data_IF_399831371941
#
_entry.id   IF_399831371941
#
_cell.length_a   1.000
_cell.length_b   1.000
_cell.length_c   1.000
_cell.angle_alpha   90.00
_cell.angle_beta   90.00
_cell.angle_gamma   90.00
#
_symmetry.space_group_name_H-M   'P 1'
#
loop_
_entity.id
_entity.type
_entity.pdbx_description
1 polymer ?
#
# COMPACT_ATOMS: atom_id res chain seq x y z
N UNK A 1 -41.60 -9.11 17.07
CA UNK A 1 -40.74 -8.37 16.61
C UNK A 1 -39.31 -7.80 17.63
N UNK A 2 -38.21 -7.74 16.92
CA UNK A 2 -36.95 -6.95 17.40
C UNK A 2 -37.61 -5.87 18.07
N UNK A 3 -37.35 -5.56 19.12
CA UNK A 3 -37.60 -3.86 19.99
C UNK A 3 -36.32 -3.19 19.54
N UNK A 4 -35.16 -3.13 19.00
CA UNK A 4 -34.48 -2.66 18.65
C UNK A 4 -33.19 -2.40 19.68
N UNK A 5 -33.65 -2.51 20.91
CA UNK A 5 -32.76 -2.62 22.12
C UNK A 5 -31.46 -2.93 22.25
N UNK A 6 -30.63 -2.86 22.09
CA UNK A 6 -29.54 -3.50 22.41
C UNK A 6 -29.35 -4.49 24.06
N UNK A 7 -28.88 -5.65 23.49
CA UNK A 7 -29.09 -6.68 24.50
C UNK A 7 -27.91 -6.56 25.49
N UNK A 8 -26.42 -6.42 25.08
CA UNK A 8 -25.23 -6.16 25.94
C UNK A 8 -24.70 -5.39 24.89
N UNK A 9 -23.34 -4.79 25.13
CA UNK A 9 -22.19 -4.38 25.04
C UNK A 9 -21.18 -5.18 24.83
N UNK A 10 -20.04 -5.01 24.12
CA UNK A 10 -18.70 -5.75 23.94
C UNK A 10 -17.89 -4.97 23.30
N UNK A 11 -16.46 -5.21 24.20
CA UNK A 11 -15.43 -4.43 23.90
C UNK A 11 -14.59 -4.84 22.83
N UNK A 12 -14.05 -4.00 22.00
CA UNK A 12 -13.26 -4.82 20.69
C UNK A 12 -12.03 -3.46 20.83
N UNK A 13 -10.78 -4.05 21.26
CA UNK A 13 -9.50 -3.74 20.75
C UNK A 13 -8.41 -4.64 19.85
N UNK A 14 -8.01 -3.76 18.93
CA UNK A 14 -7.40 -4.10 18.11
C UNK A 14 -5.38 -3.72 18.07
N UNK A 15 -4.26 -4.33 18.48
CA UNK A 15 -3.35 -3.77 18.79
C UNK A 15 -2.09 -4.36 18.29
N UNK A 16 -1.42 -3.64 17.02
CA UNK A 16 -0.37 -3.88 16.66
C UNK A 16 1.19 -2.92 16.85
N UNK A 17 2.30 -3.96 17.15
CA UNK A 17 3.61 -3.62 16.81
C UNK A 17 4.30 -4.12 15.82
N UNK A 18 4.61 -3.09 14.84
CA UNK A 18 5.72 -3.74 13.35
C UNK A 18 7.27 -2.90 13.54
N UNK A 19 7.91 -4.00 13.35
CA UNK A 19 9.16 -3.40 13.30
C UNK A 19 9.40 -3.74 11.55
N UNK A 20 9.85 -2.20 11.16
CA UNK A 20 10.66 -2.69 9.72
C UNK A 20 11.85 -2.35 9.18
N UNK A 21 12.42 -3.03 8.84
CA UNK A 21 13.66 -2.73 7.74
C UNK A 21 13.97 -2.75 6.71
N UNK A 22 14.40 -2.06 5.70
CA UNK A 22 14.23 -1.46 4.17
C UNK A 22 15.45 -1.45 4.21
N UNK A 23 16.21 -1.69 2.75
CA UNK A 23 17.66 -1.20 2.38
C UNK A 23 17.06 -0.61 0.81
N UNK A 24 18.11 -0.05 0.22
CA UNK A 24 18.13 0.39 -1.53
C UNK A 24 19.34 0.21 -2.08
N UNK A 25 19.35 -0.32 -3.10
CA UNK A 25 20.60 -0.26 -3.87
C UNK A 25 20.24 0.79 -5.20
N UNK A 26 21.24 1.27 -5.69
CA UNK A 26 20.84 1.92 -7.14
C UNK A 26 22.50 1.27 -7.81
N UNK A 27 21.81 0.82 -8.93
CA UNK A 27 22.82 0.14 -9.73
C UNK A 27 22.82 0.72 -11.49
N UNK A 28 23.63 0.61 -12.26
CA UNK A 28 23.28 1.13 -13.05
C UNK A 28 23.80 -0.23 -14.29
N UNK A 29 22.88 -0.86 -15.24
CA UNK A 29 22.59 -1.87 -15.89
C UNK A 29 23.21 -1.49 -17.16
N UNK A 30 24.00 -2.12 -17.73
CA UNK A 30 24.99 -1.85 -18.83
C UNK A 30 24.40 -2.81 -19.95
N UNK A 31 23.50 -2.69 -20.71
CA UNK A 31 22.53 -3.62 -21.86
C UNK A 31 23.34 -3.23 -23.20
N UNK A 32 23.76 -4.25 -23.92
CA UNK A 32 24.32 -4.20 -25.21
C UNK A 32 26.22 -4.81 -24.80
N UNK A 33 26.10 -5.14 -26.02
CA UNK A 33 27.53 -5.53 -26.39
C UNK A 33 28.03 -4.79 -27.18
N UNK A 34 29.46 -3.75 -26.90
CA UNK A 34 30.17 -2.77 -28.13
C UNK A 34 30.48 -2.02 -27.64
N UNK A 35 30.95 -0.90 -28.47
CA UNK A 35 31.68 0.67 -27.87
C UNK A 35 30.57 1.34 -27.03
N UNK A 36 29.33 1.49 -27.42
CA UNK A 36 28.67 2.41 -26.47
C UNK A 36 27.05 1.34 -25.92
N UNK A 37 27.32 0.58 -25.45
CA UNK A 37 26.39 0.21 -24.37
C UNK A 37 25.40 1.27 -23.90
N UNK A 38 24.12 1.04 -23.36
CA UNK A 38 22.89 1.89 -23.08
C UNK A 38 22.96 1.31 -21.67
N UNK A 39 23.21 2.22 -20.91
CA UNK A 39 22.77 2.25 -19.25
C UNK A 39 21.44 2.63 -18.71
N UNK A 40 21.39 1.81 -18.33
CA UNK A 40 20.00 1.75 -17.86
C UNK A 40 20.30 1.71 -15.85
N UNK A 41 19.76 3.01 -15.28
CA UNK A 41 19.83 3.07 -13.56
C UNK A 41 18.60 2.32 -13.41
N UNK A 42 19.03 1.41 -12.50
CA UNK A 42 17.82 0.84 -11.95
C UNK A 42 17.70 1.01 -10.39
N UNK A 43 16.71 1.36 -9.34
CA UNK A 43 17.09 1.06 -8.08
C UNK A 43 16.29 0.20 -7.27
N UNK A 44 17.01 -0.55 -7.10
CA UNK A 44 16.38 -2.10 -6.30
C UNK A 44 16.47 -1.77 -4.67
N UNK A 45 14.95 -2.08 -4.44
CA UNK A 45 14.47 -1.94 -2.69
C UNK A 45 14.18 -3.00 -2.27
N UNK A 46 14.48 -3.55 -1.19
CA UNK A 46 13.92 -5.01 -0.37
C UNK A 46 13.37 -4.14 0.97
N UNK A 47 12.75 -5.02 1.45
CA UNK A 47 12.58 -4.71 2.89
C UNK A 47 11.74 -5.59 3.97
N UNK A 48 11.43 -5.81 5.10
CA UNK A 48 10.91 -6.97 5.88
C UNK A 48 10.10 -6.17 7.06
N UNK A 49 8.81 -6.77 7.41
CA UNK A 49 8.62 -6.42 8.64
C UNK A 49 8.17 -7.76 9.37
N UNK A 50 8.58 -7.06 10.67
CA UNK A 50 7.69 -8.14 11.72
C UNK A 50 6.91 -7.49 12.33
N UNK A 51 5.65 -8.27 12.44
CA UNK A 51 3.86 -7.48 12.99
C UNK A 51 4.32 -8.51 14.40
N UNK A 52 3.52 -7.65 15.52
CA UNK A 52 2.93 -8.75 16.42
C UNK A 52 1.81 -8.11 16.99
N UNK A 53 0.59 -9.31 16.96
CA UNK A 53 -0.73 -8.49 16.70
C UNK A 53 -1.01 -8.86 18.15
N UNK A 54 -2.28 -7.95 18.73
CA UNK A 54 -2.86 -8.66 19.72
C UNK A 54 -4.43 -8.34 19.93
N UNK A 55 -5.15 -9.09 19.67
CA UNK A 55 -6.92 -8.60 19.83
C UNK A 55 -7.26 -8.87 20.69
N UNK A 56 -8.23 -8.11 21.07
CA UNK A 56 -9.02 -8.84 22.07
C UNK A 56 -11.08 -8.38 22.47
N UNK A 57 -11.42 -9.67 22.21
CA UNK A 57 -12.66 -9.39 21.80
C UNK A 57 -13.63 -10.05 22.57
N UNK A 58 -14.32 -8.68 23.73
CA UNK A 58 -14.91 -9.19 25.34
C UNK A 58 -14.47 -9.69 26.17
N UNK A 59 -14.30 -11.00 26.53
CA UNK A 59 -12.89 -11.53 27.15
C UNK A 59 -11.89 -12.63 27.46
N UNK A 60 -12.26 -12.33 25.62
CA UNK A 60 -11.43 -13.41 25.23
C UNK A 60 -10.33 -12.28 24.10
N UNK A 61 -8.94 -12.93 24.03
CA UNK A 61 -7.70 -12.49 23.67
C UNK A 61 -7.34 -13.29 22.63
N UNK A 62 -6.63 -12.59 21.76
CA UNK A 62 -5.63 -13.56 20.83
C UNK A 62 -4.43 -12.63 20.23
N UNK A 63 -3.56 -13.46 19.92
CA UNK A 63 -2.29 -13.19 19.46
C UNK A 63 -1.57 -13.60 18.37
N UNK A 64 -1.02 -12.87 17.72
CA UNK A 64 -0.26 -13.35 16.28
C UNK A 64 0.79 -12.84 15.94
N UNK A 65 2.13 -13.71 15.10
CA UNK A 65 3.50 -13.28 15.23
C UNK A 65 3.29 -12.91 13.21
N UNK A 66 3.41 -12.24 12.85
CA UNK A 66 3.61 -12.23 11.03
C UNK A 66 4.71 -11.81 10.63
N UNK A 67 5.28 -12.35 9.48
CA UNK A 67 6.56 -11.63 8.44
C UNK A 67 6.38 -11.53 7.41
N UNK A 68 6.76 -9.77 6.82
CA UNK A 68 6.04 -9.69 5.40
C UNK A 68 7.58 -9.33 5.16
N UNK A 69 7.63 -9.59 3.53
CA UNK A 69 8.81 -9.62 2.75
C UNK A 69 8.26 -8.24 1.33
N UNK A 70 8.92 -7.31 0.88
CA UNK A 70 8.57 -6.51 0.24
C UNK A 70 10.29 -6.56 -0.71
N UNK A 71 9.74 -6.56 -2.30
CA UNK A 71 10.88 -6.29 -3.44
C UNK A 71 9.81 -5.46 -4.11
N UNK A 72 10.88 -4.19 -4.54
CA UNK A 72 10.51 -3.02 -5.40
C UNK A 72 11.59 -2.41 -6.42
N UNK A 73 11.43 -2.71 -7.47
CA UNK A 73 12.41 -2.50 -8.47
C UNK A 73 12.03 -1.24 -9.61
N UNK A 74 13.34 0.00 -9.53
CA UNK A 74 12.56 0.79 -10.44
C UNK A 74 13.40 1.39 -11.37
N UNK A 75 12.59 1.16 -12.81
CA UNK A 75 13.58 1.67 -13.85
C UNK A 75 13.77 3.41 -13.88
N UNK A 76 14.77 4.38 -13.85
CA UNK A 76 15.14 5.14 -13.44
C UNK A 76 14.99 6.51 -15.32
N UNK A 77 14.52 6.95 -15.37
CA UNK A 77 14.88 8.23 -16.51
C UNK A 77 15.93 9.12 -16.32
N UNK A 78 16.81 8.99 -17.02
CA UNK A 78 18.27 9.76 -16.45
C UNK A 78 18.27 11.05 -17.92
N UNK A 79 17.01 10.66 -19.05
CA UNK A 79 16.97 11.61 -20.15
C UNK A 79 16.49 12.82 -19.87
N UNK A 80 16.96 13.83 -18.57
CA UNK A 80 16.63 15.06 -18.27
C UNK A 80 17.57 15.06 -17.01
N UNK A 81 19.13 15.27 -16.90
CA UNK A 81 19.85 14.92 -15.96
C UNK A 81 20.17 15.67 -14.89
N UNK A 82 18.87 16.80 -14.68
CA UNK A 82 18.34 17.70 -13.29
C UNK A 82 17.64 17.01 -12.37
N UNK A 83 16.32 16.32 -13.15
CA UNK A 83 15.74 15.65 -12.33
C UNK A 83 15.51 13.75 -12.93
N UNK A 84 16.01 13.03 -11.59
CA UNK A 84 15.87 11.79 -11.89
C UNK A 84 14.01 11.12 -11.38
N UNK A 85 13.35 10.63 -12.77
CA UNK A 85 11.99 10.17 -12.47
C UNK A 85 11.98 9.03 -12.14
N UNK A 86 11.25 8.20 -11.74
CA UNK A 86 10.87 6.56 -11.93
C UNK A 86 10.22 6.82 -12.90
N UNK A 87 10.21 6.11 -14.55
CA UNK A 87 9.61 5.97 -15.22
C UNK A 87 8.77 4.45 -15.29
N UNK A 88 9.45 3.15 -14.78
CA UNK A 88 8.23 2.50 -14.53
C UNK A 88 8.88 1.68 -13.20
N UNK A 89 7.69 0.92 -12.43
CA UNK A 89 8.24 -0.06 -11.18
C UNK A 89 7.65 -1.23 -11.60
N UNK A 90 8.35 -2.07 -10.82
CA UNK A 90 7.79 -3.55 -10.58
C UNK A 90 7.86 -4.05 -8.96
N UNK A 91 6.80 -4.17 -8.38
CA UNK A 91 6.70 -4.56 -7.19
C UNK A 91 6.06 -5.93 -7.08
N UNK A 92 6.83 -6.62 -5.52
CA UNK A 92 6.69 -8.10 -5.41
C UNK A 92 6.21 -7.70 -3.78
N UNK A 93 5.32 -8.28 -3.30
CA UNK A 93 4.95 -8.20 -1.39
C UNK A 93 4.17 -9.56 -0.90
N UNK A 94 5.11 -10.14 -0.48
CA UNK A 94 4.89 -11.73 0.52
C UNK A 94 4.68 -11.01 1.69
N UNK A 95 3.44 -11.21 2.58
CA UNK A 95 2.43 -11.08 3.45
C UNK A 95 1.93 -12.20 4.54
N UNK A 96 2.40 -11.84 5.65
CA UNK A 96 2.14 -13.13 6.69
C UNK A 96 2.94 -14.43 6.60
N UNK A 97 4.14 -14.50 5.65
CA UNK A 97 4.81 -15.58 5.67
C UNK A 97 4.77 -16.67 6.44
N UNK A 98 4.45 -16.50 7.43
CA UNK A 98 4.91 -17.18 8.73
C UNK A 98 3.74 -17.85 9.12
N UNK A 99 2.41 -17.62 8.71
CA UNK A 99 1.24 -18.38 8.43
C UNK A 99 0.79 -18.43 10.06
N UNK A 100 0.95 -17.74 11.21
CA UNK A 100 0.11 -17.69 12.52
C UNK A 100 -1.40 -17.30 12.47
N UNK A 101 -1.88 -18.51 13.06
CA UNK A 101 -3.21 -18.11 13.07
C UNK A 101 -3.30 -17.15 14.58
N UNK A 102 -4.53 -16.47 14.57
CA UNK A 102 -4.97 -15.61 15.52
C UNK A 102 -5.16 -17.05 16.88
N UNK A 103 -4.28 -17.30 17.68
CA UNK A 103 -4.58 -18.51 18.97
C UNK A 103 -5.81 -17.32 19.80
N UNK A 104 -7.15 -17.55 20.18
CA UNK A 104 -8.23 -17.08 21.11
C UNK A 104 -7.80 -18.14 21.98
N UNK A 105 -7.44 -17.36 23.29
CA UNK A 105 -7.74 -17.91 24.57
C UNK A 105 -8.84 -18.23 24.99
N UNK A 106 -10.20 -19.09 24.34
CA UNK A 106 -11.08 -19.34 24.21
C UNK A 106 -11.02 -20.96 25.29
N UNK A 107 -12.55 -21.53 25.21
CA UNK A 107 -12.06 -22.99 26.21
C UNK A 107 -11.98 -24.09 24.90
N UNK A 108 -12.81 -23.36 23.47
CA UNK A 108 -12.15 -24.18 22.74
C UNK A 108 -10.58 -24.35 21.45
N UNK A 109 -9.90 -23.46 22.50
CA UNK A 109 -8.38 -22.56 21.55
C UNK A 109 -8.70 -22.93 20.48
N UNK A 110 -9.78 -21.91 19.98
CA UNK A 110 -10.06 -21.38 18.86
C UNK A 110 -8.45 -20.67 18.22
N UNK A 111 -8.33 -21.42 16.86
CA UNK A 111 -7.32 -20.46 15.74
C UNK A 111 -8.09 -19.80 14.44
N UNK A 112 -8.03 -18.96 14.11
CA UNK A 112 -8.28 -18.11 12.99
C UNK A 112 -6.92 -17.76 12.06
N UNK A 113 -6.67 -18.61 11.24
CA UNK A 113 -5.89 -19.11 10.41
C UNK A 113 -5.62 -17.04 9.77
N UNK A 114 -4.41 -16.55 9.72
CA UNK A 114 -3.97 -15.30 8.97
C UNK A 114 -3.70 -16.41 7.22
N UNK A 115 -4.39 -16.18 6.37
CA UNK A 115 -3.91 -16.32 5.20
C UNK A 115 -2.58 -15.22 4.80
N UNK A 116 -1.83 -16.06 4.46
CA UNK A 116 -0.25 -15.77 3.29
C UNK A 116 -0.70 -15.03 2.11
N UNK A 117 -0.75 -13.90 1.85
CA UNK A 117 -0.67 -13.48 0.55
C UNK A 117 0.81 -12.63 -0.33
N UNK A 118 0.24 -12.84 -1.41
CA UNK A 118 1.34 -12.38 -2.70
C UNK A 118 0.69 -11.24 -3.31
N UNK A 119 1.58 -9.93 -3.51
CA UNK A 119 0.93 -9.45 -4.62
C UNK A 119 2.10 -9.03 -5.66
N UNK A 120 1.50 -8.53 -6.57
CA UNK A 120 2.31 -8.31 -8.20
C UNK A 120 1.68 -6.77 -8.40
N UNK A 121 2.83 -5.96 -8.62
CA UNK A 121 1.82 -4.93 -9.18
C UNK A 121 3.17 -4.15 -9.79
N UNK A 122 3.07 -2.96 -11.05
CA UNK A 122 3.32 -2.55 -11.87
C UNK A 122 3.00 -0.72 -11.88
N UNK A 123 4.05 0.11 -12.17
CA UNK A 123 3.39 1.36 -12.00
C UNK A 123 4.61 2.23 -12.72
N UNK A 124 3.76 3.12 -13.65
CA UNK A 124 4.01 4.53 -13.89
C UNK A 124 4.36 5.49 -14.10
N UNK A 125 5.24 6.42 -13.64
CA UNK A 125 5.49 8.14 -13.84
C UNK A 125 6.12 8.63 -14.73
N UNK A 126 5.35 9.77 -15.17
CA UNK A 126 5.77 10.92 -15.91
C UNK A 126 5.66 12.65 -15.74
N UNK A 127 6.79 12.82 -15.57
CA UNK A 127 6.35 14.70 -15.33
C UNK A 127 6.18 15.37 -16.36
N UNK A 128 5.31 16.29 -16.19
CA UNK A 128 4.55 17.11 -17.03
C UNK A 128 5.21 18.27 -16.90
N UNK A 129 6.41 18.54 -17.83
CA UNK A 129 7.17 20.24 -17.63
C UNK A 129 6.54 21.10 -17.57
N UNK A 130 5.55 21.45 -18.81
CA UNK A 130 4.98 22.38 -18.67
C UNK A 130 3.86 22.84 -17.19
N UNK A 131 3.12 22.16 -16.28
CA UNK A 131 2.32 22.28 -15.51
C UNK A 131 3.54 22.12 -14.15
N UNK A 132 4.37 21.96 -14.12
CA UNK A 132 5.48 21.22 -13.05
C UNK A 132 4.04 19.72 -12.47
N UNK A 133 3.80 19.43 -13.09
CA UNK A 133 2.80 17.96 -12.80
C UNK A 133 3.42 16.67 -13.10
N UNK A 134 3.07 15.94 -12.02
CA UNK A 134 3.48 14.06 -12.09
C UNK A 134 2.04 13.61 -12.25
N UNK A 135 2.33 12.62 -13.29
CA UNK A 135 1.24 11.67 -13.69
C UNK A 135 2.07 10.89 -13.14
N UNK A 136 1.15 9.83 -12.39
CA UNK A 136 1.01 8.43 -11.69
C UNK A 136 0.12 7.42 -12.45
N UNK A 137 0.40 6.54 -12.93
CA UNK A 137 -0.28 4.91 -12.91
C UNK A 137 0.33 3.83 -12.50
N UNK A 138 -0.58 3.32 -11.42
CA UNK A 138 -0.30 1.93 -10.70
C UNK A 138 -1.33 0.91 -10.63
N UNK A 139 -0.98 -0.30 -11.31
CA UNK A 139 -1.71 -1.82 -11.36
C UNK A 139 -1.02 -2.90 -10.62
N UNK A 140 -1.81 -3.39 -10.08
CA UNK A 140 -1.69 -4.91 -9.22
C UNK A 140 -2.41 -5.36 -8.87
N UNK A 141 -2.33 -6.72 -8.28
CA UNK A 141 -3.53 -8.11 -8.19
C UNK A 141 -2.68 -8.69 -6.56
N UNK A 142 -3.59 -8.74 -5.82
CA UNK A 142 -3.36 -9.99 -4.72
C UNK A 142 -4.11 -10.63 -4.57
N UNK A 143 -3.79 -11.83 -3.75
CA UNK A 143 -4.33 -13.11 -3.89
C UNK A 143 -5.11 -12.75 -2.83
N UNK A 144 -5.17 -12.27 -1.24
CA UNK A 144 -6.08 -11.82 -0.66
C UNK A 144 -7.47 -11.13 -0.96
N UNK A 145 -7.03 -10.13 -2.09
CA UNK A 145 -8.06 -9.59 -2.98
C UNK A 145 -8.60 -10.47 -3.97
N UNK A 146 -9.10 -12.00 -3.59
CA UNK A 146 -9.53 -12.90 -4.43
C UNK A 146 -8.77 -12.81 -6.26
N UNK A 147 -7.63 -12.46 -6.42
CA UNK A 147 -7.00 -11.85 -7.51
C UNK A 147 -7.46 -10.80 -8.36
N UNK A 148 -8.47 -10.22 -7.87
CA UNK A 148 -9.00 -9.07 -8.19
C UNK A 148 -7.85 -7.50 -8.72
N UNK A 149 -8.00 -7.53 -10.43
CA UNK A 149 -6.96 -6.45 -10.56
C UNK A 149 -7.28 -4.74 -10.21
N UNK A 150 -6.63 -4.54 -9.02
CA UNK A 150 -6.58 -2.91 -9.01
C UNK A 150 -6.07 -2.22 -9.67
N UNK A 151 -6.33 -0.85 -10.06
CA UNK A 151 -5.66 0.12 -10.72
C UNK A 151 -6.34 1.45 -10.22
N UNK A 152 -5.06 2.43 -10.13
CA UNK A 152 -5.30 3.76 -9.91
C UNK A 152 -4.27 4.96 -10.46
N UNK A 153 -4.69 5.80 -11.13
CA UNK A 153 -3.99 7.50 -11.29
C UNK A 153 -4.08 8.06 -10.43
N UNK A 154 -2.54 9.29 -10.54
CA UNK A 154 -2.59 10.47 -9.61
C UNK A 154 -2.33 11.07 -10.54
N UNK A 155 -2.68 12.54 -10.50
CA UNK A 155 -2.02 13.72 -11.06
C UNK A 155 -1.83 14.43 -10.14
N UNK A 156 -0.68 14.85 -9.76
CA UNK A 156 0.08 15.80 -8.80
C UNK A 156 0.57 17.19 -9.83
N UNK A 157 -0.22 17.80 -8.85
CA UNK A 157 0.22 19.58 -9.42
C UNK A 157 1.41 20.16 -8.28
N UNK A 158 2.16 20.97 -8.95
CA UNK A 158 3.55 21.36 -7.58
C UNK A 158 3.10 20.28 -6.72
N UNK A 159 3.22 19.10 -6.26
CA UNK A 159 3.08 18.15 -5.18
C UNK A 159 2.10 19.17 -4.12
N UNK A 160 1.09 19.99 -4.34
CA UNK A 160 0.76 21.16 -3.81
C UNK A 160 -1.08 20.09 -3.41
N UNK A 161 -1.78 20.27 -4.72
CA UNK A 161 -2.51 19.48 -5.01
C UNK A 161 -2.45 17.76 -5.74
N UNK A 162 -3.24 17.06 -5.29
CA UNK A 162 -3.32 15.90 -5.94
C UNK A 162 -4.49 15.08 -5.69
N UNK A 163 -5.34 14.74 -7.23
CA UNK A 163 -6.04 14.35 -7.50
C UNK A 163 -6.23 12.68 -7.67
N UNK A 164 -6.72 12.17 -7.47
CA UNK A 164 -6.97 10.40 -7.64
C UNK A 164 -8.12 10.19 -7.93
N UNK A 165 -7.40 8.78 -8.94
CA UNK A 165 -8.98 7.79 -9.55
C UNK A 165 -8.07 6.30 -9.16
N UNK A 166 -9.56 5.59 -9.08
CA UNK A 166 -8.66 4.31 -9.00
C UNK A 166 -10.17 3.20 -8.80
N UNK A 167 -9.78 1.67 -9.06
CA UNK A 167 -10.58 0.52 -9.03
C UNK A 167 -10.18 -0.48 -8.18
N UNK A 168 -11.13 -0.68 -6.73
CA UNK A 168 -10.89 -1.45 -6.10
C UNK A 168 -12.24 -2.63 -5.93
N UNK A 169 -12.00 -3.68 -6.47
CA UNK A 169 -12.47 -4.57 -6.45
C UNK A 169 -13.97 -4.51 -7.78
N UNK A 170 -15.23 -3.67 -7.08
CA UNK A 170 -15.96 -3.52 -7.67
C UNK A 170 -16.61 -1.76 -7.76
N UNK A 171 -16.13 -1.47 -6.76
CA UNK A 171 -16.04 0.05 -6.62
C UNK A 171 -15.05 0.86 -7.44
N UNK A 172 -15.59 2.19 -7.45
CA UNK A 172 -14.85 3.38 -7.85
C UNK A 172 -14.45 4.00 -6.93
N UNK A 173 -12.80 4.62 -6.92
CA UNK A 173 -12.73 5.22 -5.75
C UNK A 173 -12.20 6.46 -6.28
N UNK A 174 -12.35 7.64 -5.77
CA UNK A 174 -11.44 9.45 -6.12
C UNK A 174 -10.97 9.94 -4.83
N UNK A 175 -10.53 11.03 -4.90
CA UNK A 175 -9.61 11.50 -3.86
C UNK A 175 -8.86 12.84 -4.36
N UNK A 176 -8.96 13.36 -3.42
CA UNK A 176 -7.88 14.65 -3.60
C UNK A 176 -7.32 14.65 -2.09
N UNK A 177 -5.88 15.17 -1.67
CA UNK A 177 -5.22 15.77 -1.48
C UNK A 177 -4.81 16.90 -1.66
N UNK A 178 -4.44 17.81 -0.47
CA UNK A 178 -4.06 19.25 -0.35
C UNK A 178 -2.62 19.03 0.83
N UNK A 179 -1.72 19.82 0.10
CA UNK A 179 -0.45 19.66 1.22
C UNK A 179 -0.43 21.34 1.21
N UNK A 180 0.10 21.43 2.74
CA UNK A 180 0.12 22.78 2.38
C UNK A 180 1.87 22.96 3.42
N UNK A 181 2.69 23.18 3.34
CA UNK A 181 3.48 23.96 4.18
C UNK A 181 3.60 22.22 4.84
N UNK A 182 3.51 22.25 6.24
CA UNK A 182 3.99 21.19 7.42
C UNK A 182 2.05 20.23 7.24
N UNK A 183 1.20 20.80 6.56
CA UNK A 183 0.20 20.14 7.06
C UNK A 183 -0.53 19.29 5.48
N UNK A 184 -0.60 18.14 5.59
CA UNK A 184 -1.51 17.49 4.46
C UNK A 184 -3.06 16.79 4.85
N UNK A 185 -3.99 17.08 4.03
CA UNK A 185 -4.78 16.61 4.34
C UNK A 185 -5.77 15.83 2.84
N UNK A 186 -6.20 14.41 3.12
CA UNK A 186 -6.53 13.42 2.18
C UNK A 186 -7.93 13.29 2.52
N UNK A 187 -8.58 13.62 1.23
CA UNK A 187 -10.06 12.99 1.37
C UNK A 187 -10.12 11.80 0.43
N UNK A 188 -10.67 10.54 -0.16
CA UNK A 188 -11.42 9.74 -0.25
C UNK A 188 -12.44 9.40 -0.10
N UNK A 189 -13.22 8.86 -1.51
CA UNK A 189 -14.61 8.66 -1.70
C UNK A 189 -14.23 7.03 -2.15
N UNK A 190 -15.35 6.41 -1.77
CA UNK A 190 -14.92 4.95 -1.97
C UNK A 190 -16.70 4.34 -2.26
N UNK A 191 -17.10 4.40 -3.82
CA UNK A 191 -18.39 3.76 -3.77
C UNK A 191 -18.21 2.15 -3.56
N UNK A 192 -19.28 0.75 -2.71
CA UNK A 192 -19.07 -0.04 -2.54
C UNK A 192 -20.94 -0.26 -2.65
N UNK A 193 -20.68 -1.59 -2.76
CA UNK A 193 -22.55 -2.12 -2.83
C UNK A 193 -23.22 -2.18 -1.78
N UNK A 194 -22.25 -2.20 -0.40
CA UNK A 194 -23.02 -2.28 1.03
C UNK A 194 -23.12 -0.34 1.35
N UNK A 195 -22.70 0.37 0.28
CA UNK A 195 -22.42 2.12 0.86
C UNK A 195 -21.55 2.31 0.60
N UNK A 196 -22.07 4.12 0.14
CA UNK A 196 -20.51 4.53 -0.40
C UNK A 196 -19.47 4.86 1.47
N UNK A 197 -18.38 5.37 1.29
CA UNK A 197 -17.48 4.72 2.07
C UNK A 197 -16.86 6.15 2.28
N UNK A 198 -16.74 7.42 3.05
CA UNK A 198 -15.77 9.27 3.02
C UNK A 198 -14.84 8.40 3.94
N UNK A 199 -13.20 8.91 3.49
CA UNK A 199 -12.47 8.62 4.48
C UNK A 199 -11.60 9.85 4.81
N UNK A 200 -12.08 10.59 5.23
CA UNK A 200 -10.70 11.55 5.38
C UNK A 200 -9.39 11.54 6.53
N UNK A 201 -8.39 11.75 5.81
CA UNK A 201 -7.12 11.46 6.84
C UNK A 201 -6.56 13.15 6.83
N UNK A 202 -4.93 13.18 7.32
CA UNK A 202 -4.47 13.89 7.62
C UNK A 202 -2.89 14.03 8.24
N UNK A 203 -2.43 14.57 7.78
CA UNK A 203 -0.71 14.48 8.60
C UNK A 203 0.07 15.78 8.66
N UNK A 204 1.02 15.61 9.98
CA UNK A 204 1.74 16.91 9.89
C UNK A 204 3.36 16.26 9.99
N UNK A 205 3.93 17.07 9.45
CA UNK A 205 5.65 16.99 9.10
C UNK A 205 5.93 17.84 9.94
N UNK A 206 7.04 17.15 10.66
CA UNK A 206 7.95 18.38 11.08
C UNK A 206 9.43 18.67 10.23
#
# INVERSE_FOLDING_TARGET
RSNGEALDYFTNSENALIFSIAHAYKLNLLLGSGLSPFILPVRFSFGLNLKLLNKELDDASASAQSVDFGLLVHLLDIRNRRVVVQKFSFGIGLFDITSTGLNWNTISEHEDPIEQSLSIGVGYQRRIFRTKGLLSFAADKSTRDQNEIRYGFEYSHKGIIALRFGKYGQGWTTGIGLKLNKIRIDYAFMGHELGATHRVGGGFYF
#
